data_IF_437723192947
#
_entry.id   IF_437723192947
#
_cell.length_a   1.000
_cell.length_b   1.000
_cell.length_c   1.000
_cell.angle_alpha   90.00
_cell.angle_beta   90.00
_cell.angle_gamma   90.00
#
_symmetry.space_group_name_H-M   'P 1'
#
loop_
_entity.id
_entity.type
_entity.pdbx_description
1 polymer ?
#
# COMPACT_ATOMS: atom_id res chain seq x y z
N UNK A 1 -11.45 -70.18 23.09
CA UNK A 1 -12.04 -68.64 23.08
C UNK A 1 -11.14 -67.75 22.44
N UNK A 2 -9.46 -67.90 23.54
CA UNK A 2 -8.60 -67.12 22.32
C UNK A 2 -7.97 -67.59 20.91
N UNK A 3 -8.27 -68.60 20.42
CA UNK A 3 -7.95 -68.62 18.98
C UNK A 3 -9.06 -68.50 18.29
N UNK A 4 -10.51 -68.06 18.79
CA UNK A 4 -11.55 -67.27 18.09
C UNK A 4 -11.38 -65.99 18.00
N UNK A 5 -10.96 -65.02 19.45
CA UNK A 5 -11.20 -63.85 19.32
C UNK A 5 -9.55 -63.64 17.90
N UNK A 6 -8.51 -64.55 18.19
CA UNK A 6 -7.57 -64.00 17.38
C UNK A 6 -8.19 -64.01 15.74
N UNK A 7 -8.48 -64.52 14.98
CA UNK A 7 -9.35 -65.19 14.17
C UNK A 7 -9.95 -63.83 13.62
N UNK A 8 -10.51 -63.51 14.72
CA UNK A 8 -11.94 -62.12 14.50
C UNK A 8 -10.78 -61.24 14.06
N UNK A 9 -9.95 -60.80 15.02
CA UNK A 9 -9.10 -59.58 14.86
C UNK A 9 -8.19 -59.82 13.28
N UNK A 10 -7.65 -60.43 13.38
CA UNK A 10 -6.84 -61.03 11.56
C UNK A 10 -7.84 -60.62 10.52
N UNK A 11 -9.20 -61.28 10.77
CA UNK A 11 -10.21 -60.83 9.75
C UNK A 11 -10.28 -59.28 9.65
N UNK A 12 -11.03 -58.68 10.75
CA UNK A 12 -11.03 -57.07 10.95
C UNK A 12 -9.92 -56.59 10.56
N UNK A 13 -8.61 -56.72 10.62
CA UNK A 13 -7.80 -56.16 10.32
C UNK A 13 -7.43 -55.72 8.84
N UNK A 14 -7.68 -57.48 8.23
CA UNK A 14 -7.76 -57.54 6.60
C UNK A 14 -8.66 -56.94 5.82
N UNK A 15 -9.91 -56.61 6.50
CA UNK A 15 -11.13 -56.15 6.21
C UNK A 15 -10.54 -54.50 6.06
N UNK A 16 -9.88 -54.15 7.19
CA UNK A 16 -9.66 -52.41 7.34
C UNK A 16 -8.61 -51.92 6.81
N UNK A 17 -7.69 -52.86 6.33
CA UNK A 17 -5.90 -52.17 5.67
C UNK A 17 -7.21 -52.78 3.85
N UNK A 18 -8.28 -53.80 3.76
CA UNK A 18 -8.19 -53.45 2.16
C UNK A 18 -9.05 -52.34 1.68
N UNK A 19 -9.95 -51.77 2.84
CA UNK A 19 -11.01 -50.63 2.94
C UNK A 19 -9.82 -49.69 2.57
N UNK A 20 -8.84 -49.40 3.50
CA UNK A 20 -8.09 -47.91 3.27
C UNK A 20 -7.30 -48.38 2.14
N UNK A 21 -6.62 -49.21 1.80
CA UNK A 21 -5.97 -49.04 0.66
C UNK A 21 -6.76 -49.00 -0.84
N UNK A 22 -8.21 -49.46 -0.87
CA UNK A 22 -9.23 -49.31 -1.56
C UNK A 22 -9.65 -47.60 -1.74
N UNK A 23 -9.91 -47.11 -0.27
CA UNK A 23 -10.14 -45.68 -0.29
C UNK A 23 -8.82 -44.71 -0.82
N UNK A 24 -7.41 -44.90 -0.48
CA UNK A 24 -6.17 -44.51 -0.82
C UNK A 24 -6.17 -44.77 -2.58
N UNK A 25 -6.30 -45.99 -3.15
CA UNK A 25 -6.70 -45.91 -4.61
C UNK A 25 -7.61 -45.09 -5.50
N UNK A 26 -9.06 -45.05 -5.11
CA UNK A 26 -10.24 -44.41 -5.56
C UNK A 26 -9.69 -42.82 -4.98
N UNK A 27 -9.13 -42.19 -4.44
CA UNK A 27 -8.49 -41.01 -4.03
C UNK A 27 -7.43 -41.07 -4.85
N UNK A 28 -6.56 -41.20 -4.78
CA UNK A 28 -5.36 -41.55 -5.72
C UNK A 28 -5.76 -41.05 -7.36
N UNK A 29 -7.05 -41.85 -7.63
CA UNK A 29 -7.83 -41.82 -9.08
C UNK A 29 -8.28 -40.72 -9.16
N UNK A 30 -8.91 -39.99 -8.16
CA UNK A 30 -10.26 -38.82 -8.39
C UNK A 30 -8.91 -37.71 -8.34
N UNK A 31 -7.94 -37.73 -7.74
CA UNK A 31 -7.06 -36.62 -7.37
C UNK A 31 -6.31 -36.41 -9.02
N UNK A 32 -6.39 -37.90 -9.66
CA UNK A 32 -5.04 -37.84 -10.68
C UNK A 32 -5.95 -37.31 -12.13
N UNK A 33 -6.81 -37.72 -11.89
CA UNK A 33 -8.18 -37.39 -13.06
C UNK A 33 -8.85 -36.09 -12.67
N UNK A 34 -8.91 -35.13 -11.38
CA UNK A 34 -8.61 -33.86 -11.19
C UNK A 34 -7.69 -33.00 -12.27
N UNK A 35 -6.37 -33.79 -11.28
CA UNK A 35 -5.11 -32.87 -12.43
C UNK A 35 -4.92 -33.02 -13.25
N UNK A 36 -5.40 -34.10 -14.34
CA UNK A 36 -5.17 -34.06 -15.67
C UNK A 36 -6.10 -33.28 -16.34
N UNK A 37 -7.61 -33.22 -16.03
CA UNK A 37 -8.50 -31.93 -16.24
C UNK A 37 -8.53 -30.50 -16.19
N UNK A 38 -7.91 -30.34 -14.87
CA UNK A 38 -7.60 -28.87 -14.54
C UNK A 38 -7.06 -28.04 -15.81
N UNK A 39 -6.09 -28.53 -16.86
CA UNK A 39 -5.89 -27.13 -18.23
C UNK A 39 -6.62 -26.94 -18.44
N UNK A 40 -8.03 -28.34 -19.12
CA UNK A 40 -8.87 -27.79 -20.19
C UNK A 40 -9.79 -27.43 -19.45
N UNK A 41 -10.33 -27.24 -18.06
CA UNK A 41 -11.29 -26.48 -17.39
C UNK A 41 -10.66 -25.36 -17.32
N UNK A 42 -9.72 -24.64 -16.77
CA UNK A 42 -9.38 -23.52 -17.42
C UNK A 42 -9.02 -22.65 -18.74
N UNK A 43 -8.93 -23.37 -19.91
CA UNK A 43 -9.25 -22.88 -20.90
C UNK A 43 -10.92 -22.52 -21.20
N UNK A 44 -11.79 -23.54 -20.48
CA UNK A 44 -13.12 -23.24 -20.42
C UNK A 44 -14.05 -21.96 -19.64
N UNK A 45 -12.85 -21.71 -18.29
CA UNK A 45 -12.95 -20.66 -17.64
C UNK A 45 -13.09 -19.46 -17.73
N UNK A 46 -11.54 -19.34 -18.64
CA UNK A 46 -11.10 -17.87 -19.04
C UNK A 46 -12.10 -17.00 -19.88
N UNK A 47 -12.59 -17.62 -20.38
CA UNK A 47 -13.51 -16.31 -21.38
C UNK A 47 -14.62 -15.92 -20.50
N UNK A 48 -15.27 -16.98 -19.79
CA UNK A 48 -16.49 -16.82 -18.72
C UNK A 48 -15.93 -16.01 -17.44
N UNK A 49 -14.97 -16.05 -16.90
CA UNK A 49 -14.44 -14.33 -16.24
C UNK A 49 -13.88 -13.51 -17.03
N UNK A 50 -13.11 -13.63 -18.30
CA UNK A 50 -12.76 -12.13 -18.96
C UNK A 50 -14.14 -11.27 -19.26
N UNK A 51 -15.37 -12.26 -19.79
CA UNK A 51 -16.46 -11.77 -20.35
C UNK A 51 -17.39 -11.03 -18.98
N UNK A 52 -17.20 -11.15 -17.47
CA UNK A 52 -17.84 -10.78 -16.18
C UNK A 52 -17.07 -9.93 -16.04
N UNK A 53 -15.46 -9.99 -16.20
CA UNK A 53 -14.75 -8.73 -15.67
C UNK A 53 -14.88 -7.83 -16.57
N UNK A 54 -14.94 -8.12 -17.64
CA UNK A 54 -15.75 -7.12 -19.18
C UNK A 54 -16.80 -5.90 -18.82
N UNK A 55 -17.69 -6.49 -17.93
CA UNK A 55 -18.99 -6.13 -17.78
C UNK A 55 -19.32 -5.47 -15.76
N UNK A 56 -17.49 -5.31 -15.81
CA UNK A 56 -17.46 -4.90 -14.87
C UNK A 56 -16.08 -3.65 -14.89
N UNK A 57 -16.12 -3.40 -16.32
CA UNK A 57 -14.79 -2.62 -16.73
C UNK A 57 -13.46 -2.49 -16.67
N UNK A 58 -13.38 -3.69 -16.62
CA UNK A 58 -12.21 -4.51 -16.22
C UNK A 58 -11.16 -5.52 -17.63
N UNK A 59 -10.77 -4.97 -18.28
CA UNK A 59 -10.19 -5.79 -20.14
C UNK A 59 -9.10 -6.98 -19.43
N UNK A 60 -9.04 -8.07 -19.84
CA UNK A 60 -8.08 -8.79 -19.25
C UNK A 60 -8.25 -9.30 -21.01
N UNK A 61 -6.43 -9.15 -21.06
CA UNK A 61 -6.20 -9.34 -21.87
C UNK A 61 -4.69 -10.87 -21.90
N UNK A 62 -4.48 -11.40 -22.90
CA UNK A 62 -3.01 -12.00 -22.91
C UNK A 62 -2.62 -12.91 -21.54
N UNK A 63 -3.84 -13.38 -21.26
CA UNK A 63 -4.37 -14.20 -19.84
C UNK A 63 -3.10 -15.04 -20.15
N UNK A 64 -2.30 -15.85 -19.32
CA UNK A 64 -1.21 -16.88 -19.48
C UNK A 64 -1.29 -17.28 -18.10
N UNK A 65 -0.87 -18.75 -17.95
CA UNK A 65 -1.40 -19.78 -16.63
C UNK A 65 -0.24 -20.76 -17.42
N UNK A 66 0.95 -20.88 -16.30
CA UNK A 66 1.59 -22.24 -16.93
C UNK A 66 1.30 -23.61 -16.26
N UNK A 67 1.04 -23.43 -14.96
CA UNK A 67 0.66 -24.56 -14.61
C UNK A 67 -0.84 -24.31 -13.80
N UNK A 68 -1.75 -25.27 -13.48
CA UNK A 68 -2.69 -25.58 -12.51
C UNK A 68 -1.93 -26.97 -11.58
N UNK A 69 -2.49 -26.69 -10.43
CA UNK A 69 -2.31 -27.85 -8.93
C UNK A 69 -3.47 -28.11 -8.32
N UNK A 70 -4.26 -29.15 -8.24
CA UNK A 70 -5.36 -29.25 -7.49
C UNK A 70 -4.45 -30.03 -6.48
N UNK A 71 -5.01 -29.30 -5.05
CA UNK A 71 -4.37 -30.17 -4.01
C UNK A 71 -4.89 -31.98 -3.88
N UNK A 72 -3.95 -32.60 -3.44
CA UNK A 72 -4.27 -33.96 -2.70
C UNK A 72 -5.99 -33.93 -1.89
N UNK A 73 -6.36 -32.89 -1.45
CA UNK A 73 -7.29 -32.78 -0.48
C UNK A 73 -9.05 -32.46 -1.43
N UNK A 74 -8.31 -31.88 -2.55
CA UNK A 74 -9.74 -30.83 -3.67
C UNK A 74 -10.23 -29.91 -2.32
N UNK A 75 -9.06 -29.17 -1.76
CA UNK A 75 -9.21 -27.96 -0.45
C UNK A 75 -8.88 -26.94 -1.53
N UNK A 76 -7.83 -26.83 -2.19
CA UNK A 76 -7.22 -25.85 -2.81
C UNK A 76 -6.85 -26.08 -3.90
N UNK A 77 -6.59 -25.07 -4.69
CA UNK A 77 -6.24 -24.87 -6.65
C UNK A 77 -5.25 -23.76 -6.37
N UNK A 78 -3.84 -24.22 -6.80
CA UNK A 78 -2.54 -23.58 -7.02
C UNK A 78 -2.83 -22.76 -8.43
N UNK A 79 -2.07 -22.24 -9.08
CA UNK A 79 -1.96 -21.54 -10.21
C UNK A 79 -0.40 -20.81 -10.20
N UNK A 80 0.47 -21.37 -10.88
CA UNK A 80 1.82 -20.61 -10.97
C UNK A 80 1.50 -19.52 -12.48
N UNK A 81 2.71 -19.03 -12.67
CA UNK A 81 3.40 -18.14 -13.48
C UNK A 81 2.44 -17.57 -13.88
N UNK A 82 1.14 -16.83 -13.45
CA UNK A 82 -0.12 -16.09 -13.83
C UNK A 82 0.44 -14.60 -14.56
N UNK A 83 0.46 -14.73 -15.91
CA UNK A 83 0.30 -12.95 -16.33
C UNK A 83 -0.60 -12.74 -17.00
N UNK A 84 -0.66 -11.68 -16.88
CA UNK A 84 -2.30 -10.98 -17.33
C UNK A 84 -2.02 -9.51 -17.68
N UNK A 85 -2.32 -8.99 -18.67
CA UNK A 85 -2.64 -7.78 -19.46
C UNK A 85 -4.14 -7.14 -18.74
N UNK A 86 -3.79 -6.07 -17.55
CA UNK A 86 -5.45 -5.64 -17.76
C UNK A 86 -5.88 -4.27 -18.23
N UNK A 87 -6.53 -3.82 -18.80
CA UNK A 87 -7.20 -2.92 -19.11
C UNK A 87 -8.20 -2.50 -18.81
N UNK A 88 -7.91 -1.27 -17.84
CA UNK A 88 -9.09 -0.53 -16.70
C UNK A 88 -9.00 0.71 -18.07
N UNK A 89 -10.03 0.38 -18.38
CA UNK A 89 -11.08 1.63 -19.48
C UNK A 89 -11.90 2.29 -18.36
N UNK A 90 -11.58 3.52 -18.22
CA UNK A 90 -12.45 4.56 -17.47
C UNK A 90 -13.45 4.99 -18.03
N UNK A 91 -14.96 5.42 -17.27
CA UNK A 91 -15.82 5.78 -17.75
C UNK A 91 -15.41 7.42 -18.10
N UNK A 92 -14.45 8.25 -18.04
CA UNK A 92 -14.23 9.02 -18.46
C UNK A 92 -13.15 9.36 -19.97
N UNK A 93 -12.97 8.15 -20.17
CA UNK A 93 -12.31 7.87 -22.03
C UNK A 93 -10.60 7.78 -21.81
N UNK A 94 -10.25 7.93 -20.36
CA UNK A 94 -8.42 7.08 -20.59
C UNK A 94 -8.69 5.99 -19.75
N UNK A 95 -7.47 5.67 -21.10
CA UNK A 95 -7.20 4.17 -20.55
C UNK A 95 -6.28 4.17 -19.70
N UNK A 96 -6.00 2.63 -19.11
CA UNK A 96 -4.65 2.17 -18.54
C UNK A 96 -4.57 1.09 -18.59
N UNK A 97 -3.52 0.88 -18.81
CA UNK A 97 -3.15 -0.58 -19.06
C UNK A 97 -2.12 -0.98 -17.85
N UNK A 98 -2.48 -2.20 -17.01
CA UNK A 98 -1.36 -2.70 -15.58
C UNK A 98 -1.44 -4.12 -16.15
N UNK A 99 0.16 -4.40 -16.09
CA UNK A 99 0.42 -5.82 -16.24
C UNK A 99 0.41 -6.41 -15.26
N UNK A 100 0.25 -7.90 -14.52
CA UNK A 100 0.22 -8.40 -13.33
C UNK A 100 0.59 -9.70 -13.79
N UNK A 101 2.06 -9.73 -13.13
CA UNK A 101 2.66 -11.00 -13.10
C UNK A 101 2.31 -11.83 -11.70
N UNK A 102 2.29 -13.09 -11.97
CA UNK A 102 2.19 -13.99 -10.28
C UNK A 102 3.03 -15.01 -10.47
N UNK A 103 3.81 -15.11 -9.77
CA UNK A 103 4.64 -16.51 -9.83
C UNK A 103 3.31 -17.45 -9.23
N UNK A 104 2.94 -17.49 -7.97
CA UNK A 104 1.99 -18.19 -7.18
C UNK A 104 0.82 -17.53 -7.33
N UNK A 105 -0.71 -18.13 -7.49
CA UNK A 105 -1.79 -17.99 -6.70
C UNK A 105 -2.66 -19.29 -6.11
N UNK A 106 -2.61 -19.04 -5.12
CA UNK A 106 -3.04 -20.23 -4.11
C UNK A 106 -4.57 -19.92 -3.24
N UNK A 107 -5.61 -20.98 -4.02
CA UNK A 107 -6.90 -20.71 -4.13
C UNK A 107 -7.51 -21.51 -2.77
N UNK A 108 -8.01 -21.44 -1.63
CA UNK A 108 -7.92 -22.45 -0.24
C UNK A 108 -9.06 -22.25 -0.08
N UNK A 109 -9.70 -23.62 -0.07
CA UNK A 109 -11.27 -23.89 0.51
C UNK A 109 -11.27 -24.09 2.09
N UNK A 110 -11.14 -22.89 3.38
CA UNK A 110 -11.55 -23.31 4.65
C UNK A 110 -12.52 -23.56 5.33
N UNK A 111 -13.66 -23.20 4.54
CA UNK A 111 -15.02 -23.72 4.91
C UNK A 111 -15.77 -23.97 4.28
N UNK A 112 -15.80 -25.38 3.91
CA UNK A 112 -16.53 -26.22 2.76
C UNK A 112 -18.36 -26.02 2.46
N UNK A 113 -18.76 -26.06 4.06
CA UNK A 113 -20.33 -25.91 3.81
C UNK A 113 -20.52 -24.63 3.38
N UNK A 114 -19.76 -23.61 3.93
CA UNK A 114 -20.14 -21.84 3.75
C UNK A 114 -19.60 -21.81 2.38
N UNK A 115 -18.34 -22.43 1.45
CA UNK A 115 -17.63 -22.18 0.46
C UNK A 115 -17.17 -20.99 0.95
N UNK A 116 -16.79 -20.82 1.89
CA UNK A 116 -15.33 -19.92 2.09
C UNK A 116 -14.46 -20.38 1.63
N UNK A 117 -13.08 -19.53 1.38
CA UNK A 117 -12.10 -19.73 1.15
C UNK A 117 -10.96 -18.17 1.67
N UNK A 118 -9.73 -18.96 1.44
CA UNK A 118 -8.13 -17.83 1.28
C UNK A 118 -8.22 -17.39 -0.45
N UNK A 119 -7.41 -16.33 -0.59
CA UNK A 119 -7.04 -16.09 -1.87
C UNK A 119 -5.49 -15.49 -1.13
N UNK A 120 -4.40 -16.36 -1.43
CA UNK A 120 -2.98 -16.34 -1.56
C UNK A 120 -2.00 -15.97 -2.77
N UNK A 121 -1.72 -14.50 -2.77
CA UNK A 121 -0.85 -14.64 -4.12
C UNK A 121 0.37 -14.28 -3.40
N UNK A 122 1.95 -14.83 -4.44
CA UNK A 122 3.10 -14.47 -3.94
C UNK A 122 3.87 -14.47 -4.92
N UNK A 123 4.88 -13.54 -5.30
CA UNK A 123 5.54 -13.47 -5.91
C UNK A 123 5.16 -12.62 -7.21
N UNK A 124 4.21 -11.58 -6.71
CA UNK A 124 3.84 -10.72 -7.37
C UNK A 124 4.06 -9.70 -7.86
N UNK A 125 4.17 -9.17 -9.21
CA UNK A 125 4.59 -7.88 -9.64
C UNK A 125 3.69 -7.02 -10.56
N UNK A 126 3.38 -5.67 -10.34
CA UNK A 126 2.47 -5.10 -10.93
C UNK A 126 3.21 -3.97 -11.57
N UNK A 127 2.61 -3.89 -12.82
CA UNK A 127 3.63 -2.12 -13.13
C UNK A 127 2.14 -1.97 -14.59
N UNK A 128 2.25 -0.04 -14.29
CA UNK A 128 1.50 0.44 -15.21
C UNK A 128 2.18 0.62 -16.36
N UNK A 129 1.65 0.50 -17.30
CA UNK A 129 2.20 0.86 -18.41
C UNK A 129 2.23 2.19 -19.61
N UNK A 130 1.38 2.74 -19.08
CA UNK A 130 1.60 4.28 -19.52
C UNK A 130 1.98 5.58 -18.82
N UNK A 131 2.30 6.57 -19.62
CA UNK A 131 3.42 6.87 -18.73
C UNK A 131 3.11 8.15 -17.56
N UNK A 132 2.23 8.12 -17.21
CA UNK A 132 1.47 9.20 -16.50
C UNK A 132 0.84 8.24 -15.13
N UNK A 133 1.31 7.99 -13.89
CA UNK A 133 1.02 7.63 -12.63
C UNK A 133 -0.50 7.67 -12.63
N UNK A 134 -1.19 7.51 -12.18
CA UNK A 134 -2.85 7.39 -11.72
C UNK A 134 -2.65 8.27 -10.69
N UNK A 135 -3.48 9.58 -10.64
CA UNK A 135 -3.51 10.61 -10.21
C UNK A 135 -3.38 10.21 -8.30
N UNK A 136 -3.68 9.26 -8.35
CA UNK A 136 -4.15 9.25 -6.71
C UNK A 136 -3.78 7.75 -6.36
N UNK A 137 -2.85 6.96 -7.09
CA UNK A 137 -1.44 6.27 -6.80
C UNK A 137 -0.23 6.70 -6.75
N UNK A 138 0.74 6.97 -6.08
CA UNK A 138 2.42 7.58 -6.08
C UNK A 138 3.26 6.84 -6.60
N UNK A 139 2.91 4.90 -6.65
CA UNK A 139 3.20 3.87 -6.92
C UNK A 139 3.36 3.65 -8.51
N UNK A 140 4.72 3.72 -8.87
CA UNK A 140 4.94 2.91 -10.30
C UNK A 140 5.25 1.39 -10.46
N UNK A 141 5.25 0.94 -9.83
CA UNK A 141 5.61 -0.40 -9.67
C UNK A 141 5.25 -1.46 -8.30
N UNK A 142 5.14 -2.32 -8.54
CA UNK A 142 5.43 -3.44 -7.01
C UNK A 142 6.24 -4.69 -7.52
N UNK A 143 7.16 -4.69 -6.49
CA UNK A 143 7.87 -6.33 -6.97
C UNK A 143 7.53 -6.99 -5.81
N UNK A 144 7.68 -8.49 -6.17
CA UNK A 144 7.91 -9.59 -4.92
C UNK A 144 6.76 -9.50 -3.76
N UNK A 145 5.52 -8.95 -4.41
CA UNK A 145 4.63 -8.65 -3.54
C UNK A 145 3.82 -9.79 -3.20
N UNK A 146 3.19 -10.04 -1.71
CA UNK A 146 2.31 -11.11 -0.95
C UNK A 146 1.39 -10.66 -1.05
N UNK A 147 -0.10 -11.07 -1.35
CA UNK A 147 -1.03 -10.85 -0.54
C UNK A 147 -1.89 -11.85 -0.28
N UNK A 148 -2.56 -11.82 0.68
CA UNK A 148 -3.33 -12.56 1.71
C UNK A 148 -4.90 -12.02 1.79
N UNK A 149 -6.00 -12.84 1.21
CA UNK A 149 -7.24 -12.20 2.02
C UNK A 149 -8.03 -13.39 2.38
N UNK A 150 -8.45 -13.56 4.15
CA UNK A 150 -9.17 -14.82 4.27
C UNK A 150 -10.86 -14.60 3.71
N UNK A 151 -11.26 -15.55 3.92
CA UNK A 151 -12.48 -15.76 4.40
C UNK A 151 -13.71 -15.11 3.12
N UNK A 152 -13.53 -15.22 1.88
CA UNK A 152 -14.06 -14.60 1.05
C UNK A 152 -14.91 -15.73 0.42
N UNK A 153 -16.21 -15.16 -0.07
CA UNK A 153 -17.19 -16.11 -0.40
C UNK A 153 -17.64 -16.46 -2.11
N UNK A 154 -16.55 -17.68 -1.73
CA UNK A 154 -16.01 -18.40 -3.18
C UNK A 154 -16.96 -19.20 -4.23
N UNK A 155 -18.40 -19.29 -3.40
CA UNK A 155 -19.68 -19.45 -4.43
C UNK A 155 -20.12 -18.92 -5.04
N UNK A 156 -19.96 -17.47 -5.37
CA UNK A 156 -20.17 -16.22 -6.24
C UNK A 156 -19.14 -15.27 -6.44
N UNK A 157 -18.47 -15.27 -7.49
CA UNK A 157 -17.10 -15.00 -8.10
C UNK A 157 -17.59 -13.26 -8.29
N UNK A 158 -18.49 -13.33 -8.20
CA UNK A 158 -18.83 -11.75 -8.23
C UNK A 158 -18.74 -10.76 -7.04
N UNK A 159 -19.63 -11.45 -6.07
CA UNK A 159 -19.48 -10.98 -4.64
C UNK A 159 -18.09 -11.26 -4.31
N UNK A 160 -16.98 -12.55 -4.35
CA UNK A 160 -15.60 -12.45 -4.33
C UNK A 160 -15.14 -11.21 -4.68
N UNK A 161 -15.18 -10.55 -6.05
CA UNK A 161 -14.63 -9.49 -6.53
C UNK A 161 -14.82 -8.71 -6.01
N UNK A 162 -15.78 -8.19 -5.52
CA UNK A 162 -16.47 -6.86 -4.60
C UNK A 162 -15.86 -6.87 -2.96
N UNK A 163 -16.05 -8.01 -2.58
CA UNK A 163 -15.27 -8.13 -0.94
C UNK A 163 -14.02 -8.00 -1.34
N UNK A 164 -13.27 -8.88 -2.09
CA UNK A 164 -11.59 -8.66 -2.26
C UNK A 164 -11.25 -7.08 -2.55
N UNK A 165 -12.31 -6.31 -3.35
CA UNK A 165 -12.02 -5.08 -3.77
C UNK A 165 -12.08 -4.05 -3.24
N UNK A 166 -13.29 -4.11 -2.25
CA UNK A 166 -13.85 -3.34 -0.96
C UNK A 166 -12.29 -3.74 0.38
N UNK A 167 -12.08 -4.75 0.76
CA UNK A 167 -10.37 -4.86 1.72
C UNK A 167 -9.24 -4.57 0.67
N UNK A 168 -9.51 -4.24 -0.23
CA UNK A 168 -8.14 -3.82 -0.84
C UNK A 168 -8.29 -1.95 -0.54
N UNK A 169 -9.42 -1.82 -1.35
CA UNK A 169 -9.90 -0.34 -1.24
C UNK A 169 -9.70 0.33 0.22
N UNK A 170 -9.93 -0.59 1.57
CA UNK A 170 -9.72 -0.12 2.65
C UNK A 170 -8.34 0.27 3.27
N UNK A 171 -7.98 -1.18 2.85
CA UNK A 171 -6.38 -1.41 2.84
C UNK A 171 -5.18 -0.17 2.59
N UNK A 172 -5.22 0.25 1.21
CA UNK A 172 -4.75 0.72 0.65
C UNK A 172 -4.90 2.86 0.20
N UNK A 173 -6.30 2.66 0.27
CA UNK A 173 -6.73 4.10 0.60
C UNK A 173 -7.32 4.91 1.55
N UNK A 174 -8.15 4.12 2.38
CA UNK A 174 -7.98 3.73 3.76
C UNK A 174 -7.32 3.67 5.35
N UNK A 175 -6.32 3.16 4.20
CA UNK A 175 -5.08 3.08 5.52
C UNK A 175 -5.48 2.17 6.55
N UNK A 176 -6.75 1.43 6.16
CA UNK A 176 -6.98 0.82 7.40
C UNK A 176 -8.20 -0.02 6.97
N UNK A 177 -7.89 -1.86 7.01
CA UNK A 177 -8.91 -2.89 6.88
C UNK A 177 -9.19 -3.37 7.66
N UNK A 178 -10.58 -4.04 7.92
CA UNK A 178 -11.20 -5.05 9.03
C UNK A 178 -10.87 -6.72 8.78
N UNK A 179 -10.95 -7.26 9.59
CA UNK A 179 -10.40 -9.03 9.19
C UNK A 179 -8.80 -9.25 8.69
N UNK A 180 -8.86 -10.57 8.23
CA UNK A 180 -7.21 -11.16 7.50
C UNK A 180 -7.14 -10.70 6.17
N UNK A 181 -6.53 -9.63 6.06
CA UNK A 181 -6.00 -8.91 4.62
C UNK A 181 -4.20 -8.44 5.03
N UNK A 182 -3.68 -9.10 4.57
CA UNK A 182 -2.14 -8.32 4.27
C UNK A 182 -1.22 -8.52 3.38
N UNK A 183 -1.07 -7.24 3.20
CA UNK A 183 -0.31 -6.89 1.74
C UNK A 183 1.33 -7.43 2.83
N UNK A 184 2.43 -7.58 1.68
CA UNK A 184 3.89 -7.44 1.77
C UNK A 184 4.66 -7.25 0.53
N UNK A 185 5.58 -6.13 -0.11
CA UNK A 185 6.27 -6.20 -1.15
C UNK A 185 7.03 -5.21 -1.24
N UNK A 186 7.63 -5.02 -2.49
CA UNK A 186 8.95 -3.85 -2.99
C UNK A 186 7.88 -2.31 -4.00
N UNK A 187 8.03 -2.04 -2.72
CA UNK A 187 7.69 -0.47 -3.98
C UNK A 187 8.34 0.30 -4.73
N UNK A 188 8.08 0.86 -6.01
CA UNK A 188 8.85 1.84 -6.49
C UNK A 188 8.20 3.26 -6.54
N UNK A 189 8.62 4.61 -5.83
CA UNK A 189 8.16 5.02 -5.44
C UNK A 189 9.22 6.60 -6.58
N UNK A 190 8.52 7.31 -7.27
CA UNK A 190 9.05 8.17 -8.12
C UNK A 190 9.11 9.90 -7.08
N UNK A 191 10.45 9.86 -6.95
CA UNK A 191 10.36 11.84 -6.16
C UNK A 191 11.32 12.26 -6.84
N UNK A 192 10.47 12.95 -7.62
CA UNK A 192 11.31 14.19 -8.50
C UNK A 192 11.54 12.90 -10.20
N UNK A 193 12.45 13.03 -10.31
CA UNK A 193 13.35 12.04 -11.81
C UNK A 193 13.56 11.09 -11.23
N UNK A 194 13.94 10.77 -9.76
CA UNK A 194 14.74 9.40 -9.24
C UNK A 194 13.55 8.59 -8.75
N UNK A 195 13.95 7.24 -9.27
CA UNK A 195 13.04 5.74 -8.70
C UNK A 195 13.81 5.27 -7.39
N UNK A 196 13.29 5.33 -6.50
CA UNK A 196 13.49 4.97 -5.55
C UNK A 196 12.68 3.29 -4.71
N UNK A 197 13.29 2.47 -4.20
CA UNK A 197 12.11 1.34 -3.52
C UNK A 197 12.44 1.42 -2.14
N UNK A 198 11.11 1.27 -1.85
CA UNK A 198 10.71 1.19 -0.01
C UNK A 198 9.94 0.05 -0.14
N UNK A 199 9.67 -0.93 1.02
CA UNK A 199 9.22 -2.16 1.22
C UNK A 199 7.82 -1.65 1.79
N UNK A 200 6.77 -1.57 1.68
CA UNK A 200 5.43 -2.08 1.87
C UNK A 200 5.10 -2.94 2.44
N UNK A 201 4.51 -2.59 3.98
CA UNK A 201 3.47 -4.16 4.43
C UNK A 201 2.60 -3.83 5.13
N UNK A 202 2.11 -4.88 5.62
CA UNK A 202 0.92 -4.84 6.63
C UNK A 202 0.75 -5.68 8.12
N UNK A 203 0.93 -3.91 8.79
CA UNK A 203 1.18 -3.55 10.04
C UNK A 203 -0.05 -4.46 11.17
N UNK A 204 -0.54 -5.45 11.76
CA UNK A 204 -2.02 -5.65 12.46
C UNK A 204 -1.90 -4.32 13.40
N UNK A 205 -3.11 -4.11 13.39
CA UNK A 205 -3.79 -2.99 14.28
C UNK A 205 -4.90 -3.17 14.94
N UNK A 206 -5.20 -3.36 16.14
CA UNK A 206 -6.71 -3.96 16.70
C UNK A 206 -7.09 -5.51 16.17
N UNK A 207 -8.17 -4.94 15.68
CA UNK A 207 -8.66 -6.09 14.95
C UNK A 207 -8.85 -6.88 13.65
N UNK A 208 -7.55 -5.42 12.67
CA UNK A 208 -7.58 -5.35 11.45
C UNK A 208 -5.50 -4.93 10.92
N UNK A 209 -5.59 -4.40 9.73
CA UNK A 209 -4.43 -4.01 9.20
C UNK A 209 -4.20 -2.70 8.58
N UNK A 210 -2.99 -1.87 8.76
CA UNK A 210 -2.54 -0.50 8.47
C UNK A 210 -1.31 -1.16 7.02
N UNK A 211 -1.74 -0.10 6.42
CA UNK A 211 0.34 -0.38 5.72
C UNK A 211 1.17 0.31 6.35
N UNK A 212 2.02 -0.09 6.41
CA UNK A 212 3.62 0.69 6.47
C UNK A 212 4.76 0.76 5.49
N UNK A 213 5.27 1.85 5.24
CA UNK A 213 6.68 1.13 4.68
C UNK A 213 7.48 1.00 6.36
N UNK A 214 8.36 -0.12 5.90
CA UNK A 214 9.64 0.27 6.75
C UNK A 214 10.60 1.46 6.87
N UNK A 215 10.89 1.74 8.32
CA UNK A 215 11.32 2.89 8.21
C UNK A 215 12.62 2.94 8.22
N UNK A 216 13.56 1.96 8.08
CA UNK A 216 15.04 1.86 7.20
C UNK A 216 15.04 2.65 5.69
N UNK A 217 14.16 2.12 5.08
CA UNK A 217 14.15 2.37 3.61
C UNK A 217 13.36 4.00 3.31
N UNK A 218 12.38 4.52 4.31
CA UNK A 218 12.54 5.88 4.07
C UNK A 218 13.46 7.01 4.90
N UNK A 219 14.14 6.32 6.00
CA UNK A 219 15.58 7.21 6.60
C UNK A 219 16.12 6.69 5.08
N UNK A 220 17.18 5.75 4.56
CA UNK A 220 17.83 5.48 3.31
C UNK A 220 17.06 6.66 2.07
N UNK A 221 15.85 6.82 1.75
CA UNK A 221 15.31 7.87 0.81
C UNK A 221 15.39 9.03 1.26
N UNK A 222 15.32 9.69 2.47
CA UNK A 222 15.35 11.03 3.14
C UNK A 222 16.91 10.97 2.96
N UNK A 223 18.23 10.33 3.58
CA UNK A 223 19.62 10.44 3.33
C UNK A 223 19.93 10.43 1.90
N UNK A 224 19.33 9.95 1.37
CA UNK A 224 19.90 9.28 -0.15
C UNK A 224 19.45 11.22 -0.79
N UNK A 225 18.22 12.16 -0.94
CA UNK A 225 17.25 13.03 -1.02
C UNK A 225 18.10 14.22 -0.39
N UNK A 226 18.98 13.66 0.50
CA UNK A 226 19.33 14.84 1.31
C UNK A 226 18.39 15.90 2.66
N UNK A 227 17.16 15.27 2.42
CA UNK A 227 15.82 15.81 3.33
C UNK A 227 15.92 16.07 4.74
N UNK A 228 17.02 15.12 5.06
CA UNK A 228 17.03 14.83 6.11
C UNK A 228 15.84 15.30 7.65
N UNK A 229 15.04 14.10 7.13
CA UNK A 229 14.24 13.68 7.85
C UNK A 229 14.79 13.37 9.69
N UNK A 230 13.61 13.54 10.25
CA UNK A 230 13.67 13.45 12.11
C UNK A 230 12.89 12.29 12.10
N UNK A 231 13.46 11.59 13.59
CA UNK A 231 12.91 9.90 13.79
C UNK A 231 11.27 9.86 13.69
N UNK A 232 10.75 11.16 14.38
CA UNK A 232 8.82 11.23 14.35
C UNK A 232 8.24 11.33 12.80
N UNK A 233 9.02 12.18 11.96
CA UNK A 233 8.96 12.42 10.53
C UNK A 233 8.72 11.44 10.35
N UNK A 234 10.01 10.26 10.44
CA UNK A 234 9.91 9.09 9.26
C UNK A 234 9.14 7.99 9.89
N UNK A 235 8.96 8.16 11.09
CA UNK A 235 7.35 7.19 11.59
C UNK A 235 6.04 7.65 10.94
N UNK A 236 6.07 9.30 11.03
CA UNK A 236 4.97 9.59 10.32
C UNK A 236 4.56 8.95 8.66
N UNK A 237 6.11 9.70 7.68
CA UNK A 237 5.89 8.77 6.56
C UNK A 237 5.79 7.32 6.33
N UNK A 238 6.25 6.81 6.92
CA UNK A 238 6.24 5.48 7.59
C UNK A 238 4.61 4.55 7.09
N UNK A 239 3.59 5.71 8.33
CA UNK A 239 2.73 5.04 8.60
C UNK A 239 1.64 5.98 7.68
N UNK A 240 2.02 6.73 6.47
CA UNK A 240 0.87 6.94 5.49
C UNK A 240 1.36 6.67 4.13
N UNK A 241 1.88 5.56 3.87
CA UNK A 241 2.56 5.25 2.23
C UNK A 241 1.88 5.53 1.34
N UNK A 242 0.46 5.90 1.00
CA UNK A 242 -0.38 6.89 -0.44
C UNK A 242 0.47 8.36 -0.30
N UNK A 243 0.69 8.88 1.23
CA UNK A 243 1.48 10.28 1.04
C UNK A 243 2.62 10.49 1.23
N UNK A 244 3.61 9.45 1.60
CA UNK A 244 4.68 9.59 1.98
C UNK A 244 5.89 9.98 0.47
N UNK A 245 5.45 9.90 -0.79
CA UNK A 245 5.83 10.14 -2.13
C UNK A 245 5.27 11.78 -2.18
N UNK A 246 4.56 12.51 -2.28
CA UNK A 246 4.06 13.23 -1.78
C UNK A 246 4.32 14.17 -0.89
N UNK A 247 4.49 13.82 0.32
CA UNK A 247 5.04 14.77 1.52
C UNK A 247 6.51 14.91 1.10
N UNK A 248 7.57 13.73 0.32
CA UNK A 248 8.88 14.03 0.11
C UNK A 248 9.14 15.15 -0.88
N UNK A 249 8.27 15.13 -2.34
CA UNK A 249 8.31 16.47 -3.29
C UNK A 249 7.97 17.19 -2.80
N UNK A 250 6.83 17.70 -1.44
CA UNK A 250 6.46 18.80 -0.66
C UNK A 250 7.80 19.50 0.04
N UNK A 251 8.39 18.25 0.29
CA UNK A 251 9.52 18.57 1.09
C UNK A 251 10.49 18.90 0.10
N UNK A 252 10.84 18.80 -0.62
CA UNK A 252 12.32 19.10 -1.49
C UNK A 252 11.55 20.24 -1.94
N UNK A 253 10.75 20.85 -2.79
CA UNK A 253 10.00 21.61 -3.43
C UNK A 253 10.14 23.08 -2.28
N UNK A 254 9.87 23.04 -1.37
CA UNK A 254 10.22 23.99 0.01
C UNK A 254 11.42 24.54 0.26
N UNK A 255 12.29 23.30 0.16
CA UNK A 255 13.70 23.43 0.34
C UNK A 255 14.28 24.33 -0.55
N UNK A 256 13.89 23.88 -1.59
CA UNK A 256 14.59 24.08 -3.49
C UNK A 256 13.84 25.75 -3.33
N UNK A 257 13.20 25.93 -3.43
CA UNK A 257 12.39 27.35 -2.91
C UNK A 257 12.71 28.19 -2.15
N UNK A 258 13.30 27.91 -0.95
CA UNK A 258 13.82 28.40 -0.10
C UNK A 258 15.36 28.87 -0.32
N UNK A 259 16.19 27.86 -0.70
CA UNK A 259 17.69 28.30 -1.33
C UNK A 259 17.55 28.68 -2.31
N UNK A 260 16.89 28.99 -3.36
CA UNK A 260 16.62 29.81 -4.68
C UNK A 260 16.43 31.17 -3.82
N UNK A 261 15.45 31.64 -3.44
CA UNK A 261 14.96 33.05 -2.70
C UNK A 261 16.09 33.77 -2.07
N UNK A 262 16.51 32.68 -0.71
CA UNK A 262 17.35 33.11 0.03
C UNK A 262 18.43 32.38 0.29
N UNK A 263 19.84 32.41 -0.49
CA UNK A 263 20.86 32.18 -0.46
C UNK A 263 21.68 31.89 0.71
N UNK A 264 21.54 33.61 0.94
CA UNK A 264 23.11 33.73 1.35
C UNK A 264 22.35 34.12 3.40
N UNK A 265 21.08 34.32 3.29
CA UNK A 265 20.16 35.07 5.02
C UNK A 265 19.60 33.01 5.53
N UNK A 266 20.86 32.63 6.49
CA UNK A 266 20.18 31.28 6.93
C UNK A 266 18.64 31.00 7.73
N UNK A 267 18.66 32.54 8.34
CA UNK A 267 17.03 32.25 8.97
C UNK A 267 16.11 33.01 8.34
N UNK A 268 16.13 33.63 7.20
CA UNK A 268 15.06 33.95 6.40
C UNK A 268 14.75 32.92 5.18
N UNK A 269 16.19 32.13 5.26
CA UNK A 269 15.84 30.94 4.14
C UNK A 269 15.01 29.69 5.18
N UNK A 270 14.97 29.75 6.33
CA UNK A 270 14.09 28.73 7.41
C UNK A 270 12.92 28.90 7.50
N UNK A 271 12.45 30.31 7.39
CA UNK A 271 11.67 31.11 7.88
C UNK A 271 10.59 30.53 6.67
N UNK A 272 11.21 31.01 4.97
CA UNK A 272 10.61 30.23 3.76
C UNK A 272 10.39 29.45 3.73
N UNK A 273 11.28 28.03 4.35
CA UNK A 273 11.03 26.72 4.05
C UNK A 273 9.96 25.95 4.73
N UNK A 274 9.86 26.78 6.09
CA UNK A 274 8.70 26.19 6.82
C UNK A 274 7.17 26.77 6.74
N UNK A 275 7.12 28.16 6.54
CA UNK A 275 5.95 28.62 5.58
C UNK A 275 5.30 28.10 4.41
N UNK A 276 6.63 27.86 3.21
CA UNK A 276 6.38 27.22 2.20
C UNK A 276 5.71 25.47 1.79
N UNK A 277 6.68 24.83 2.87
CA UNK A 277 6.62 23.37 3.27
C UNK A 277 5.17 23.20 3.74
N UNK A 278 4.48 23.90 5.22
CA UNK A 278 3.21 24.12 5.88
C UNK A 278 1.92 24.78 5.20
N UNK A 279 2.51 25.14 4.03
CA UNK A 279 1.63 25.56 2.88
C UNK A 279 0.83 24.86 2.36
N UNK A 280 2.04 24.08 1.42
CA UNK A 280 1.87 22.99 0.44
C UNK A 280 1.59 21.68 1.34
N UNK A 281 1.67 21.48 2.78
CA UNK A 281 0.95 20.10 2.91
C UNK A 281 -0.73 20.68 3.68
N UNK A 282 -0.79 21.90 3.73
CA UNK A 282 -1.81 22.02 4.33
C UNK A 282 -3.17 22.31 3.29
N UNK A 283 -2.47 22.94 1.72
CA UNK A 283 -3.33 22.52 0.52
C UNK A 283 -3.73 21.29 -0.42
N UNK A 284 -2.60 20.02 -0.06
CA UNK A 284 -2.31 18.68 0.10
C UNK A 284 -3.28 18.44 0.54
N UNK A 285 -3.42 17.50 1.80
CA UNK A 285 -3.75 17.31 3.00
C UNK A 285 -4.97 17.91 4.26
N UNK A 286 -4.93 19.06 3.85
CA UNK A 286 -5.82 20.03 4.95
C UNK A 286 -4.81 20.37 6.04
N UNK A 287 -5.37 21.23 7.07
CA UNK A 287 -4.70 21.75 7.98
C UNK A 287 -3.92 20.71 9.00
N UNK A 288 -5.18 19.68 9.83
CA UNK A 288 -4.87 18.85 11.04
C UNK A 288 -3.46 18.01 10.26
N UNK A 289 -3.32 17.34 9.01
CA UNK A 289 -2.30 16.72 8.56
C UNK A 289 -0.76 17.06 8.64
N UNK A 290 -1.18 18.41 8.27
CA UNK A 290 -0.04 19.48 8.16
C UNK A 290 0.53 19.67 9.52
N UNK A 291 -0.33 20.10 10.54
CA UNK A 291 0.10 19.99 11.95
C UNK A 291 0.90 18.74 12.65
N UNK A 292 0.29 18.02 12.10
CA UNK A 292 1.21 16.43 12.60
C UNK A 292 2.53 16.23 11.54
N UNK A 293 2.57 16.58 10.57
CA UNK A 293 3.57 16.43 10.36
C UNK A 293 4.73 17.52 10.67
N UNK A 294 4.49 18.85 11.01
CA UNK A 294 5.18 19.96 11.01
C UNK A 294 5.67 19.71 12.32
N UNK A 295 4.72 19.38 13.20
CA UNK A 295 4.74 19.55 14.56
C UNK A 295 6.07 18.15 15.36
N UNK A 296 5.99 16.98 14.50
CA UNK A 296 6.75 16.15 14.25
C UNK A 296 8.47 16.81 13.74
N UNK A 297 8.35 17.34 13.10
CA UNK A 297 9.70 18.17 12.51
C UNK A 297 10.44 18.54 13.73
N UNK A 298 9.46 19.76 14.62
CA UNK A 298 9.90 20.64 15.87
C UNK A 298 10.17 19.84 16.61
N UNK A 299 10.22 18.83 16.95
CA UNK A 299 10.26 17.46 18.00
C UNK A 299 12.12 17.40 17.86
N UNK A 300 12.82 17.86 16.66
CA UNK A 300 14.19 17.21 16.64
C UNK A 300 15.01 17.76 17.82
N UNK A 301 15.97 16.83 18.27
CA UNK A 301 16.75 17.64 19.41
C UNK A 301 17.93 18.18 18.87
N UNK A 302 18.08 19.26 19.72
CA UNK A 302 19.37 20.41 18.94
C UNK A 302 19.00 22.00 18.79
N UNK A 303 17.31 22.05 18.37
CA UNK A 303 17.06 23.45 18.78
C UNK A 303 16.97 23.70 20.36
N UNK A 304 17.18 25.38 19.94
CA UNK A 304 16.50 26.50 20.94
C UNK A 304 15.07 26.10 21.23
N UNK A 305 14.50 26.94 22.25
CA UNK A 305 13.48 26.57 22.87
C UNK A 305 13.15 28.41 21.68
N UNK A 306 13.65 29.35 21.68
CA UNK A 306 13.91 30.38 20.65
C UNK A 306 13.30 29.70 18.92
N UNK A 307 14.16 28.49 18.80
CA UNK A 307 14.15 28.42 16.96
C UNK A 307 13.11 27.57 17.09
N UNK A 308 12.26 26.92 17.76
CA UNK A 308 11.08 25.91 18.13
C UNK A 308 9.71 27.07 17.83
N UNK A 309 10.04 28.02 18.82
CA UNK A 309 9.08 28.37 18.98
C UNK A 309 8.77 29.59 17.60
N UNK A 310 10.25 30.17 17.23
CA UNK A 310 9.96 30.53 15.53
C UNK A 310 9.15 29.45 14.46
N UNK A 311 9.83 27.95 14.38
CA UNK A 311 8.99 26.98 13.64
C UNK A 311 8.05 26.80 13.54
N UNK A 312 7.36 26.49 14.98
CA UNK A 312 5.84 26.40 14.94
C UNK A 312 5.27 27.62 14.63
N UNK A 313 5.46 28.63 14.72
CA UNK A 313 4.53 29.71 14.35
C UNK A 313 4.82 29.86 13.00
N UNK A 314 5.64 30.39 12.20
CA UNK A 314 6.11 30.19 11.20
C UNK A 314 4.98 28.74 10.29
N UNK A 315 5.23 27.75 10.46
CA UNK A 315 4.36 26.78 9.88
C UNK A 315 2.65 27.23 10.28
N UNK A 316 2.07 27.45 11.20
CA UNK A 316 1.09 28.05 11.56
C UNK A 316 0.69 29.25 10.67
N UNK A 317 1.49 29.75 10.34
CA UNK A 317 1.41 31.08 8.71
C UNK A 317 1.10 30.81 8.02
N UNK A 318 1.88 29.67 7.32
CA UNK A 318 2.39 28.91 6.23
C UNK A 318 0.57 28.52 5.98
N UNK A 319 -0.13 27.65 7.14
CA UNK A 319 -1.47 27.25 7.02
C UNK A 319 -2.44 28.56 7.17
N UNK A 320 -1.81 29.12 7.40
CA UNK A 320 -3.12 30.24 7.26
C UNK A 320 -2.77 31.14 5.82
N UNK A 321 -1.62 30.94 5.33
CA UNK A 321 -1.32 31.79 4.08
C UNK A 321 -2.32 30.79 2.84
N UNK A 322 -2.31 29.46 3.50
CA UNK A 322 -3.14 28.20 2.44
C UNK A 322 -4.60 28.25 2.71
N UNK A 323 -5.03 28.56 3.80
CA UNK A 323 -6.38 28.94 4.19
C UNK A 323 -6.90 30.42 3.25
N UNK A 324 -6.10 31.35 3.58
CA UNK A 324 -6.43 32.87 2.66
C UNK A 324 -6.12 32.28 1.30
N UNK A 325 -5.95 31.34 0.33
CA UNK A 325 -5.37 31.82 -0.78
C UNK A 325 -4.14 31.77 -1.46
N UNK A 326 -3.49 32.85 -0.34
CA UNK A 326 -2.47 33.38 -0.86
C UNK A 326 -1.71 32.78 -2.32
N UNK A 327 -1.28 33.29 -3.54
CA UNK A 327 -0.75 32.48 -4.44
C UNK A 327 0.86 31.80 -4.10
N UNK A 328 0.97 31.28 -4.26
CA UNK A 328 2.16 30.12 -3.88
C UNK A 328 3.64 30.85 -4.39
N UNK A 329 3.86 31.26 -5.56
CA UNK A 329 4.72 32.18 -6.22
C UNK A 329 4.71 33.61 -5.27
N UNK A 330 3.96 33.96 -4.38
CA UNK A 330 4.35 35.37 -3.80
C UNK A 330 4.53 35.12 -2.28
N UNK A 331 4.95 33.70 -2.05
CA UNK A 331 5.26 33.30 -0.36
C UNK A 331 6.65 34.09 -0.01
N UNK A 332 7.54 33.79 -0.99
CA UNK A 332 8.88 34.65 -0.63
C UNK A 332 8.86 36.43 -0.64
N UNK A 333 7.92 37.11 -1.33
CA UNK A 333 8.13 38.22 -0.90
C UNK A 333 7.12 38.26 0.47
N UNK A 334 5.99 37.41 1.12
CA UNK A 334 5.44 37.55 1.88
C UNK A 334 6.08 37.19 3.26
N UNK A 335 6.92 36.01 3.10
CA UNK A 335 8.23 35.62 4.10
C UNK A 335 8.94 36.84 4.61
N UNK A 336 9.23 38.07 3.60
CA UNK A 336 10.35 39.45 3.87
C UNK A 336 9.26 40.13 4.49
N UNK A 337 8.08 40.42 4.31
CA UNK A 337 7.66 41.46 4.26
C UNK A 337 6.31 41.72 5.37
N UNK A 338 5.71 40.19 5.81
CA UNK A 338 4.76 40.34 6.40
C UNK A 338 4.96 40.37 7.94
N UNK A 339 4.39 41.60 8.55
CA UNK A 339 4.99 41.44 10.25
C UNK A 339 4.80 40.01 10.82
N UNK A 340 3.63 39.26 10.53
CA UNK A 340 3.47 38.27 11.23
C UNK A 340 4.71 37.03 10.95
N UNK A 341 5.28 37.08 10.10
CA UNK A 341 6.78 36.41 10.17
C UNK A 341 8.13 36.31 11.12
N UNK A 342 8.31 35.93 12.06
CA UNK A 342 9.74 35.29 12.74
C UNK A 342 10.74 35.35 11.77
N UNK A 343 11.72 36.17 11.80
CA UNK A 343 12.32 36.15 10.40
C UNK A 343 14.05 35.67 11.30
N UNK A 344 14.24 35.60 12.78
CA UNK A 344 15.05 35.32 13.21
C UNK A 344 14.69 35.03 14.84
N UNK A 345 15.47 34.09 15.75
CA UNK A 345 14.42 33.32 16.89
C UNK A 345 15.35 34.13 17.99
N UNK A 346 15.80 35.83 18.04
CA UNK A 346 15.90 36.69 18.59
C UNK A 346 14.41 37.44 19.14
N UNK A 347 13.90 37.50 17.85
CA UNK A 347 12.69 37.99 17.54
C UNK A 347 11.08 37.41 18.37
N UNK A 348 11.17 36.29 18.67
CA UNK A 348 10.44 35.47 19.66
C UNK A 348 10.13 36.16 20.95
N UNK A 349 11.36 36.99 21.94
CA UNK A 349 10.87 37.52 22.91
C UNK A 349 10.54 39.18 22.59
N UNK A 350 10.52 39.07 21.56
CA UNK A 350 9.70 41.00 21.45
C UNK A 350 8.23 40.65 20.28
N UNK A 351 8.55 39.69 19.97
CA UNK A 351 6.97 38.99 19.15
C UNK A 351 5.87 39.46 19.51
N UNK A 352 5.53 39.04 20.77
CA UNK A 352 4.16 39.15 21.66
C UNK A 352 3.74 37.87 21.61
N UNK A 353 3.38 37.20 22.96
CA UNK A 353 2.54 36.10 23.24
C UNK A 353 1.32 35.71 22.78
N UNK A 354 0.32 36.63 22.92
CA UNK A 354 -0.60 36.66 22.11
C UNK A 354 -0.47 36.98 20.61
N UNK A 355 0.32 36.94 19.84
CA UNK A 355 0.56 36.72 18.47
C UNK A 355 0.93 35.53 18.18
N UNK A 356 1.84 34.74 19.24
CA UNK A 356 2.32 33.44 18.53
C UNK A 356 1.34 32.84 18.61
N UNK A 357 0.97 31.95 16.88
CA UNK A 357 0.04 30.86 16.21
C UNK A 357 0.96 29.90 16.53
N UNK A 358 0.14 28.46 16.67
CA UNK A 358 0.39 27.26 16.76
C UNK A 358 -0.47 26.58 15.89
#
# INVERSE_FOLDING_TARGET
MKLVVQSILMTFSRILFTSVLLLMTLWGSLWGGASMLAPSLIERAVPVVQARLEQAGVGIDDLLVSSIQISPWLTAIELHDLAVRIDLTHRDQRTWSLEVEISRLDLQLTRLLERRGDVQVSGMALQFIEPNPLPDLPFDRFTNAELRVTGLPLADPGQTAEVFRHKLKELFFENKALGDVRFSGDVTLRIDEDEMVAHLYSEPVGEGFRLRFRESDIRDISESKGLALVPEQIEIVSLYPLRAPVILVLTDQARALAKRHEPNDVWLRDALRHVAWSYSLTQTFGPDFAILVTDAQEMRPGNTPDERTMDFHNNAVGRHFAAAQIPFGSLPMRVREDPEIIRHPDEVAHFGADRLLR
#
